data_IF_404947873082
#
_entry.id   IF_404947873082
#
_cell.length_a   1.000
_cell.length_b   1.000
_cell.length_c   1.000
_cell.angle_alpha   90.00
_cell.angle_beta   90.00
_cell.angle_gamma   90.00
#
_symmetry.space_group_name_H-M   'P 1'
#
loop_
_entity.id
_entity.type
_entity.pdbx_description
1 polymer ?
#
# COMPACT_ATOMS: atom_id res chain seq x y z
N UNK A 1 32.87 -71.82 -14.64
CA UNK A 1 33.17 -70.98 -16.27
C UNK A 1 31.81 -70.05 -15.56
N UNK A 2 32.35 -68.68 -14.63
CA UNK A 2 31.39 -68.11 -13.88
C UNK A 2 30.66 -66.66 -14.59
N UNK A 3 29.56 -66.48 -14.76
CA UNK A 3 28.71 -65.47 -15.27
C UNK A 3 28.03 -64.91 -14.04
N UNK A 4 28.97 -63.56 -14.22
CA UNK A 4 28.75 -62.85 -13.46
C UNK A 4 26.95 -61.92 -13.90
N UNK A 5 26.29 -61.91 -13.60
CA UNK A 5 25.20 -60.73 -13.55
C UNK A 5 25.39 -59.70 -12.46
N UNK A 6 25.39 -58.87 -13.43
CA UNK A 6 24.97 -57.05 -12.93
C UNK A 6 23.77 -57.13 -13.01
N UNK A 7 23.45 -56.93 -11.56
CA UNK A 7 21.98 -56.44 -11.71
C UNK A 7 22.19 -54.70 -11.77
N UNK A 8 21.52 -53.87 -12.57
CA UNK A 8 21.37 -52.55 -12.42
C UNK A 8 19.97 -52.07 -11.80
N UNK A 9 20.39 -51.78 -10.80
CA UNK A 9 19.33 -50.65 -9.56
C UNK A 9 19.02 -49.95 -10.48
N UNK A 10 17.69 -50.02 -10.35
CA UNK A 10 16.53 -49.25 -11.10
C UNK A 10 15.93 -48.29 -9.90
N UNK A 11 16.95 -47.24 -9.48
CA UNK A 11 15.82 -46.01 -8.76
C UNK A 11 16.61 -44.43 -8.53
N UNK A 12 16.94 -44.20 -9.70
CA UNK A 12 17.24 -42.56 -9.49
C UNK A 12 15.73 -41.94 -10.33
N UNK A 13 14.30 -42.55 -9.84
CA UNK A 13 13.57 -41.17 -10.12
C UNK A 13 13.74 -39.95 -9.78
N UNK A 14 13.88 -38.94 -10.37
CA UNK A 14 14.84 -38.02 -10.84
C UNK A 14 13.88 -36.82 -9.84
N UNK A 15 14.13 -36.46 -8.68
CA UNK A 15 13.60 -35.35 -7.64
C UNK A 15 14.16 -34.32 -8.76
N UNK A 16 13.67 -33.54 -9.32
CA UNK A 16 13.82 -32.69 -10.38
C UNK A 16 13.91 -31.49 -9.36
N UNK A 17 15.33 -31.00 -10.03
CA UNK A 17 16.18 -30.21 -9.72
C UNK A 17 15.76 -28.81 -9.56
N UNK A 18 14.84 -28.28 -8.57
CA UNK A 18 14.01 -27.26 -8.23
C UNK A 18 15.02 -26.33 -8.21
N UNK A 19 15.01 -25.20 -9.27
CA UNK A 19 15.86 -23.95 -9.61
C UNK A 19 16.31 -23.42 -7.87
N UNK A 20 17.11 -23.14 -7.40
CA UNK A 20 16.89 -22.94 -6.31
C UNK A 20 17.10 -21.05 -7.05
N UNK A 21 16.48 -20.20 -6.12
CA UNK A 21 15.99 -18.39 -6.27
C UNK A 21 16.72 -18.03 -4.91
N UNK A 22 17.55 -17.07 -5.27
CA UNK A 22 18.23 -16.10 -4.73
C UNK A 22 17.31 -14.94 -4.39
N UNK A 23 16.59 -14.50 -3.53
CA UNK A 23 15.82 -13.03 -3.51
C UNK A 23 17.03 -12.03 -2.53
N UNK A 24 17.51 -11.09 -3.04
CA UNK A 24 18.19 -9.75 -1.96
C UNK A 24 17.78 -9.14 -1.88
N UNK A 25 17.74 -9.10 -0.52
CA UNK A 25 16.72 -7.86 0.29
C UNK A 25 15.26 -8.44 0.62
N UNK A 26 15.33 -8.44 2.21
CA UNK A 26 14.18 -8.88 2.88
C UNK A 26 13.33 -7.98 3.44
N UNK A 27 12.87 -6.36 2.77
CA UNK A 27 12.00 -5.59 2.61
C UNK A 27 11.06 -6.54 1.77
N UNK A 28 9.55 -5.65 2.35
CA UNK A 28 8.18 -6.21 1.80
C UNK A 28 8.15 -7.28 0.25
N UNK A 29 9.03 -5.90 -0.45
CA UNK A 29 9.04 -6.66 -1.88
C UNK A 29 9.55 -7.96 -1.86
N UNK A 30 10.68 -8.02 -1.26
CA UNK A 30 11.97 -9.16 -1.30
C UNK A 30 10.88 -10.47 -0.80
N UNK A 31 10.53 -9.99 0.28
CA UNK A 31 9.58 -11.50 0.81
C UNK A 31 8.28 -11.59 0.06
N UNK A 32 7.39 -10.64 -0.11
CA UNK A 32 6.31 -10.99 -1.27
C UNK A 32 6.58 -11.57 -2.66
N UNK A 33 8.06 -11.66 -2.87
CA UNK A 33 8.49 -11.93 -4.15
C UNK A 33 8.73 -13.21 -3.92
N UNK A 34 9.23 -13.62 -2.61
CA UNK A 34 9.64 -14.97 -2.07
C UNK A 34 8.81 -16.07 -1.99
N UNK A 35 7.92 -15.09 -1.23
CA UNK A 35 6.48 -16.16 -1.42
C UNK A 35 5.52 -16.40 -2.15
N UNK A 36 5.75 -15.65 -3.14
CA UNK A 36 4.85 -16.20 -4.52
C UNK A 36 5.98 -17.13 -4.97
N UNK A 37 7.47 -17.08 -5.07
CA UNK A 37 8.13 -18.31 -5.83
C UNK A 37 8.14 -19.66 -5.10
N UNK A 38 7.85 -19.04 -3.87
CA UNK A 38 7.51 -20.74 -2.95
C UNK A 38 6.30 -21.21 -3.28
N UNK A 39 5.10 -20.58 -3.10
CA UNK A 39 3.98 -21.14 -3.66
C UNK A 39 3.67 -21.48 -4.77
N UNK A 40 4.95 -21.24 -6.10
CA UNK A 40 4.59 -21.72 -6.92
C UNK A 40 6.21 -23.10 -7.26
N UNK A 41 5.96 -23.90 -5.99
CA UNK A 41 6.86 -24.66 -5.81
C UNK A 41 8.28 -24.65 -5.50
N UNK A 42 9.37 -23.37 -6.21
CA UNK A 42 10.75 -23.22 -6.04
C UNK A 42 11.04 -23.20 -4.92
N UNK A 43 12.31 -23.65 -4.63
CA UNK A 43 13.06 -23.13 -3.42
C UNK A 43 13.99 -21.75 -3.50
N UNK A 44 13.59 -20.99 -2.38
CA UNK A 44 13.77 -19.70 -1.98
C UNK A 44 14.50 -19.62 -0.96
N UNK A 45 15.82 -18.65 -1.05
CA UNK A 45 16.45 -18.20 -0.06
C UNK A 45 16.45 -16.51 -0.30
N UNK A 46 16.14 -15.88 1.08
CA UNK A 46 15.98 -14.70 0.82
C UNK A 46 17.82 -14.17 1.84
N UNK A 47 18.31 -13.34 1.13
CA UNK A 47 19.19 -12.45 2.06
C UNK A 47 19.30 -11.13 2.25
N UNK A 48 19.27 -11.47 3.60
CA UNK A 48 19.23 -9.75 4.23
C UNK A 48 20.41 -9.19 5.15
N UNK A 49 20.89 -8.12 4.88
CA UNK A 49 21.96 -7.62 4.69
C UNK A 49 22.10 -6.49 6.48
N UNK A 50 20.55 -6.18 6.90
CA UNK A 50 20.33 -5.88 8.13
C UNK A 50 19.67 -7.11 9.35
N UNK A 51 20.26 -6.54 10.47
CA UNK A 51 19.49 -7.95 11.25
C UNK A 51 18.18 -7.98 11.61
N UNK A 52 17.35 -7.58 11.05
CA UNK A 52 15.96 -7.81 10.33
C UNK A 52 15.61 -7.91 9.67
N UNK A 53 14.50 -8.17 8.82
CA UNK A 53 13.24 -8.28 8.15
C UNK A 53 12.73 -7.05 7.81
N UNK A 54 12.26 -6.64 6.93
CA UNK A 54 11.07 -5.10 6.49
C UNK A 54 11.73 -3.97 6.02
N UNK A 55 13.15 -4.31 6.15
CA UNK A 55 13.65 -3.02 5.49
C UNK A 55 13.31 -1.66 5.30
N UNK A 56 12.74 -0.87 5.40
CA UNK A 56 12.01 0.51 5.34
C UNK A 56 10.55 0.45 6.48
N UNK A 57 10.19 -0.95 6.84
CA UNK A 57 9.23 -0.73 7.56
C UNK A 57 9.57 -1.37 9.00
N UNK A 58 10.07 -0.32 9.64
CA UNK A 58 10.32 -1.19 11.27
C UNK A 58 10.11 0.24 12.23
N UNK A 59 10.48 -0.72 13.25
CA UNK A 59 9.37 0.09 14.47
C UNK A 59 10.54 0.13 15.33
N UNK A 60 11.45 1.00 15.95
CA UNK A 60 11.97 1.08 17.29
C UNK A 60 11.23 0.85 18.92
N UNK A 61 11.62 0.23 19.79
CA UNK A 61 11.56 -0.01 20.83
C UNK A 61 11.84 1.30 22.04
N UNK A 62 11.73 2.24 22.64
CA UNK A 62 12.41 3.10 23.10
C UNK A 62 11.62 3.66 24.25
N UNK A 63 12.05 3.27 25.56
CA UNK A 63 11.32 3.72 26.86
C UNK A 63 10.04 3.73 26.54
N UNK A 64 9.59 2.23 26.20
CA UNK A 64 8.32 1.59 26.77
C UNK A 64 6.84 2.64 25.43
N UNK A 65 7.97 3.43 24.10
CA UNK A 65 7.47 4.26 23.47
C UNK A 65 7.69 3.00 21.92
N UNK A 66 6.78 2.51 20.76
CA UNK A 66 6.92 2.60 19.58
C UNK A 66 7.02 3.49 18.71
N UNK A 67 8.04 4.02 17.70
CA UNK A 67 8.53 4.41 17.24
C UNK A 67 8.92 4.29 15.60
N UNK A 68 7.88 4.01 14.47
CA UNK A 68 7.95 3.88 13.44
C UNK A 68 9.03 4.86 12.02
N UNK A 69 10.62 4.08 11.84
CA UNK A 69 11.00 4.85 11.20
C UNK A 69 10.82 5.35 9.70
N UNK A 70 9.76 4.59 9.14
CA UNK A 70 9.55 4.95 8.19
C UNK A 70 8.03 5.22 7.59
N UNK A 71 7.37 4.17 6.80
CA UNK A 71 5.79 4.22 6.96
C UNK A 71 5.11 4.14 8.18
N UNK A 72 3.79 5.22 8.28
CA UNK A 72 3.56 5.17 9.73
C UNK A 72 1.48 4.74 9.61
N UNK A 73 1.13 4.83 8.33
CA UNK A 73 0.31 4.34 7.96
C UNK A 73 0.05 3.21 6.77
N UNK A 74 -0.75 2.17 7.75
CA UNK A 74 -1.36 0.94 6.39
C UNK A 74 -2.98 1.47 5.92
N UNK A 75 -2.75 0.82 4.55
CA UNK A 75 -4.16 1.62 3.97
C UNK A 75 -4.87 -0.31 3.81
N UNK A 76 -5.73 -0.83 4.92
CA UNK A 76 -6.00 -1.90 4.69
C UNK A 76 -6.94 -2.20 3.55
N UNK A 77 -7.48 -1.27 2.27
CA UNK A 77 -7.91 -1.31 1.34
C UNK A 77 -6.44 -2.34 0.12
N UNK A 78 -4.73 -1.74 0.32
CA UNK A 78 -4.47 -2.39 -0.66
C UNK A 78 -4.68 -3.80 -0.73
N UNK A 79 -5.26 -4.40 -2.44
CA UNK A 79 -5.30 -5.74 -2.64
C UNK A 79 -4.26 -6.72 -1.92
N UNK A 80 -3.02 -6.06 -2.78
CA UNK A 80 -1.99 -7.13 -2.17
C UNK A 80 -1.69 -7.33 -0.88
N UNK A 81 -1.74 -6.22 0.01
CA UNK A 81 -1.92 -6.43 1.98
C UNK A 81 -3.02 -7.60 1.84
N UNK A 82 -4.14 -7.34 1.37
CA UNK A 82 -5.39 -9.01 1.92
C UNK A 82 -5.09 -9.83 1.58
N UNK A 83 -3.87 -9.78 0.03
CA UNK A 83 -3.88 -11.15 -0.22
C UNK A 83 -2.80 -11.96 0.17
N UNK A 84 -1.56 -11.01 1.20
CA UNK A 84 -0.81 -11.33 1.35
C UNK A 84 -0.19 -11.32 3.00
N UNK A 85 -1.26 -10.99 3.65
CA UNK A 85 -1.11 -10.32 5.04
C UNK A 85 -2.76 -10.56 5.82
N UNK A 86 -2.14 -11.36 7.07
CA UNK A 86 -3.64 -11.67 8.34
C UNK A 86 -3.40 -10.41 8.97
N UNK A 87 -4.51 -9.58 8.15
CA UNK A 87 -5.33 -8.43 9.00
C UNK A 87 -5.84 -8.48 10.70
N UNK A 88 -6.21 -9.78 10.88
CA UNK A 88 -6.80 -10.11 12.23
C UNK A 88 -5.53 -10.18 12.99
N UNK A 89 -4.72 -10.96 12.71
CA UNK A 89 -2.82 -11.09 13.80
C UNK A 89 -2.32 -9.53 13.83
N UNK A 90 -2.53 -9.00 13.00
CA UNK A 90 -1.93 -7.63 12.78
C UNK A 90 -3.10 -6.52 13.95
N UNK A 91 -3.97 -6.94 14.35
CA UNK A 91 -5.03 -5.96 15.12
C UNK A 91 -4.87 -4.90 15.07
N UNK A 92 -5.29 -4.53 13.73
CA UNK A 92 -5.40 -3.31 13.08
C UNK A 92 -6.01 -2.13 13.76
N UNK A 93 -5.31 -0.97 14.39
CA UNK A 93 -5.77 0.24 15.01
C UNK A 93 -6.38 1.13 13.85
N UNK A 94 -7.78 1.62 13.84
CA UNK A 94 -8.13 2.57 12.43
C UNK A 94 -8.29 3.86 12.74
N UNK A 95 -7.38 4.45 12.24
CA UNK A 95 -7.91 6.13 12.06
C UNK A 95 -9.04 7.07 11.88
N UNK A 96 -9.81 7.74 12.21
CA UNK A 96 -10.86 8.34 11.92
C UNK A 96 -10.55 8.96 10.48
N UNK A 97 -11.28 8.97 10.07
CA UNK A 97 -11.47 9.00 8.12
C UNK A 97 -11.64 10.64 8.14
N UNK A 98 -10.38 11.42 7.68
CA UNK A 98 -10.34 12.71 7.94
C UNK A 98 -8.78 13.05 8.02
N UNK A 99 -8.57 14.21 8.36
CA UNK A 99 -7.46 14.96 8.25
C UNK A 99 -7.54 16.43 9.36
N UNK A 100 -6.37 17.19 9.75
CA UNK A 100 -6.47 18.32 10.44
C UNK A 100 -5.23 18.74 9.92
N UNK A 101 -5.70 20.03 8.91
CA UNK A 101 -4.65 20.80 8.27
C UNK A 101 -4.27 21.61 9.12
N UNK A 102 -2.85 22.02 9.50
CA UNK A 102 -2.29 23.33 9.79
C UNK A 102 -1.73 24.17 9.03
N UNK A 103 -2.76 25.44 8.85
CA UNK A 103 -2.26 26.85 8.28
C UNK A 103 -2.00 28.13 9.17
N UNK A 104 -0.62 28.20 9.36
CA UNK A 104 0.20 28.63 10.70
C UNK A 104 -0.30 28.35 11.52
N UNK A 105 -1.08 29.01 12.82
CA UNK A 105 -1.81 28.48 13.86
C UNK A 105 -3.31 28.07 14.28
N UNK A 106 -4.01 27.99 12.66
CA UNK A 106 -5.11 27.81 12.45
C UNK A 106 -4.88 26.23 11.83
N UNK A 107 -6.02 25.68 12.98
CA UNK A 107 -6.47 24.01 12.38
C UNK A 107 -7.49 23.96 11.62
N UNK A 108 -7.15 23.29 10.79
CA UNK A 108 -8.60 22.90 9.75
C UNK A 108 -9.01 21.61 9.94
N UNK A 109 -10.31 21.07 10.52
CA UNK A 109 -10.88 19.62 9.78
C UNK A 109 -11.27 19.68 8.98
N UNK A 110 -10.49 18.45 7.98
CA UNK A 110 -11.38 17.77 7.01
C UNK A 110 -11.75 16.33 6.74
N UNK A 111 -12.88 15.85 6.87
CA UNK A 111 -13.62 15.04 7.09
C UNK A 111 -14.07 14.33 5.53
N UNK A 112 -14.19 12.61 5.78
CA UNK A 112 -14.16 11.78 4.43
C UNK A 112 -15.69 12.48 4.33
N UNK A 113 -16.66 13.07 3.61
CA UNK A 113 -18.40 13.09 3.67
C UNK A 113 -19.34 11.68 3.91
N UNK A 114 -18.59 10.39 2.95
CA UNK A 114 -18.61 9.22 3.23
C UNK A 114 -18.90 8.42 4.30
N UNK A 115 -17.88 8.88 5.19
CA UNK A 115 -17.92 8.01 6.59
C UNK A 115 -18.17 9.12 7.29
N UNK A 116 -17.69 10.19 7.35
CA UNK A 116 -18.31 11.03 8.55
C UNK A 116 -19.24 12.18 7.84
N UNK A 117 -20.37 12.49 7.39
CA UNK A 117 -20.71 13.60 6.99
C UNK A 117 -21.72 14.84 8.04
N UNK A 118 -21.75 14.80 8.97
CA UNK A 118 -21.76 15.75 9.84
C UNK A 118 -20.79 16.29 10.29
N UNK A 119 -19.53 15.86 10.10
CA UNK A 119 -18.00 16.44 10.22
C UNK A 119 -17.90 17.08 8.64
N UNK A 120 -18.37 16.64 7.39
CA UNK A 120 -18.23 16.82 6.53
C UNK A 120 -18.90 18.86 5.97
N UNK A 121 -19.46 18.59 7.11
CA UNK A 121 -20.01 19.89 7.08
C UNK A 121 -19.07 21.23 7.71
N UNK A 122 -19.05 20.59 8.66
CA UNK A 122 -17.71 21.86 9.32
C UNK A 122 -16.19 22.20 8.35
N UNK A 123 -16.18 20.98 7.66
CA UNK A 123 -14.85 21.35 6.65
C UNK A 123 -15.69 22.46 5.58
N UNK A 124 -16.48 22.84 5.18
CA UNK A 124 -17.56 23.10 4.27
C UNK A 124 -17.59 24.69 4.99
N UNK A 125 -18.11 24.82 5.90
CA UNK A 125 -18.33 26.07 6.85
C UNK A 125 -16.97 26.86 7.22
N UNK A 126 -16.08 25.87 7.24
CA UNK A 126 -14.69 26.39 7.97
C UNK A 126 -13.69 26.98 6.02
N UNK A 127 -14.58 26.99 5.25
CA UNK A 127 -13.64 27.15 4.04
C UNK A 127 -12.54 26.76 3.65
N UNK A 128 -12.37 25.09 3.99
CA UNK A 128 -11.22 24.84 3.38
C UNK A 128 -11.41 24.08 2.14
N UNK A 129 -12.50 23.94 2.26
CA UNK A 129 -13.07 23.25 0.64
C UNK A 129 -14.31 24.01 -0.15
N UNK A 130 -14.18 24.39 -1.01
CA UNK A 130 -15.30 25.22 -1.63
C UNK A 130 -16.65 23.67 -2.12
N UNK A 131 -17.38 24.39 -2.27
CA UNK A 131 -19.02 23.61 -2.47
C UNK A 131 -18.51 22.67 -4.06
N UNK A 132 -17.82 23.59 -4.92
CA UNK A 132 -17.69 23.48 -6.36
C UNK A 132 -16.42 22.15 -6.29
N UNK A 133 -15.61 22.30 -5.29
CA UNK A 133 -14.39 21.56 -4.98
C UNK A 133 -14.95 20.31 -4.86
N UNK A 134 -15.83 20.10 -3.77
CA UNK A 134 -15.87 19.10 -3.44
C UNK A 134 -17.12 18.00 -4.34
N UNK A 135 -17.63 18.80 -5.01
CA UNK A 135 -18.52 18.11 -6.01
C UNK A 135 -17.16 17.57 -6.91
N UNK A 136 -16.66 18.38 -7.33
CA UNK A 136 -15.58 17.62 -8.45
C UNK A 136 -14.76 16.25 -7.79
N UNK A 137 -14.42 16.50 -6.02
CA UNK A 137 -13.82 15.55 -5.45
C UNK A 137 -14.53 14.39 -5.18
N UNK A 138 -15.95 14.68 -5.30
CA UNK A 138 -16.88 13.29 -5.36
C UNK A 138 -16.70 12.95 -6.76
N UNK A 139 -16.96 13.37 -8.09
CA UNK A 139 -16.92 12.50 -9.13
C UNK A 139 -15.57 12.11 -9.36
N UNK A 140 -14.46 12.66 -8.75
CA UNK A 140 -12.95 12.03 -8.93
C UNK A 140 -13.22 10.44 -8.23
N UNK A 141 -13.62 10.87 -7.07
CA UNK A 141 -13.68 9.44 -6.22
C UNK A 141 -14.39 8.21 -6.98
N UNK A 142 -15.63 8.86 -7.44
CA UNK A 142 -16.50 7.97 -7.88
C UNK A 142 -15.62 6.91 -9.45
N UNK A 143 -15.39 8.19 -10.46
CA UNK A 143 -14.44 7.74 -11.16
C UNK A 143 -13.39 6.54 -11.15
N UNK A 144 -12.60 6.85 -10.08
CA UNK A 144 -11.36 5.99 -9.59
C UNK A 144 -11.86 4.71 -8.70
N UNK A 145 -13.29 4.93 -7.91
CA UNK A 145 -14.03 3.60 -7.46
C UNK A 145 -14.49 2.77 -9.01
N UNK A 146 -14.99 3.35 -9.99
CA UNK A 146 -15.51 2.47 -11.17
C UNK A 146 -14.41 2.12 -11.60
N UNK A 147 -13.33 2.52 -12.00
CA UNK A 147 -12.15 2.02 -12.92
C UNK A 147 -11.35 0.93 -11.74
N UNK A 148 -11.30 1.21 -10.31
CA UNK A 148 -10.76 -0.08 -9.89
C UNK A 148 -11.98 -0.93 -10.00
N UNK A 149 -12.66 -1.36 -9.56
CA UNK A 149 -13.75 -2.51 -9.78
C UNK A 149 -13.78 -3.12 -11.41
N UNK A 150 -13.46 -1.53 -12.52
CA UNK A 150 -13.28 -2.33 -13.82
C UNK A 150 -11.51 -3.11 -13.66
N UNK A 151 -10.89 -3.39 -12.94
CA UNK A 151 -9.69 -3.77 -13.19
C UNK A 151 -8.57 -2.60 -13.71
N UNK A 152 -9.33 -1.56 -14.16
CA UNK A 152 -8.91 -0.61 -15.27
C UNK A 152 -7.76 0.62 -14.76
N UNK A 153 -7.56 0.48 -12.78
CA UNK A 153 -6.84 1.17 -12.46
C UNK A 153 -5.37 0.52 -11.93
N UNK A 154 -4.29 0.76 -12.97
CA UNK A 154 -3.33 0.59 -12.81
C UNK A 154 -2.25 1.61 -12.72
N UNK A 155 -1.34 1.25 -11.64
CA UNK A 155 -0.09 2.19 -11.87
C UNK A 155 0.87 1.95 -12.58
N UNK A 156 0.79 0.85 -13.68
CA UNK A 156 1.49 0.56 -14.87
C UNK A 156 1.34 1.59 -15.89
N UNK A 157 2.20 1.95 -16.89
CA UNK A 157 2.55 2.68 -17.82
C UNK A 157 2.03 2.48 -19.13
N UNK A 158 0.30 1.70 -19.12
CA UNK A 158 -0.11 2.24 -20.44
C UNK A 158 0.00 3.35 -21.20
N UNK A 159 -0.11 2.83 -22.46
CA UNK A 159 0.26 3.93 -23.58
C UNK A 159 0.08 5.57 -23.34
N UNK A 160 -0.69 5.90 -22.17
CA UNK A 160 -1.22 7.49 -22.03
C UNK A 160 0.17 8.23 -21.18
N UNK A 161 0.28 9.14 -21.85
CA UNK A 161 1.04 9.99 -21.55
C UNK A 161 1.34 10.40 -19.89
N UNK A 162 2.57 10.24 -19.71
CA UNK A 162 2.79 10.72 -18.19
C UNK A 162 2.73 11.77 -17.91
N UNK A 163 1.69 12.69 -16.57
CA UNK A 163 1.52 14.02 -16.24
C UNK A 163 1.50 13.07 -14.68
N UNK A 164 2.05 14.86 -14.29
CA UNK A 164 2.08 14.67 -12.45
C UNK A 164 0.54 14.98 -11.96
N UNK A 165 0.67 14.26 -10.71
CA UNK A 165 -0.51 14.90 -10.31
C UNK A 165 -1.00 16.31 -9.89
N UNK A 166 -0.29 16.82 -9.81
CA UNK A 166 -0.67 18.63 -9.81
C UNK A 166 -1.28 18.69 -10.82
N UNK A 167 -0.89 18.49 -12.53
CA UNK A 167 -1.52 18.78 -13.82
C UNK A 167 -2.90 18.06 -13.58
N UNK A 168 -2.87 16.58 -13.22
CA UNK A 168 -4.25 16.06 -13.23
C UNK A 168 -4.97 16.84 -12.53
N UNK A 169 -4.77 17.19 -11.16
CA UNK A 169 -5.76 17.35 -10.62
C UNK A 169 -6.46 19.21 -10.67
N UNK A 170 -5.29 19.89 -11.36
CA UNK A 170 -5.65 21.26 -12.48
C UNK A 170 -6.83 20.85 -13.62
N UNK A 171 -6.55 20.02 -14.44
CA UNK A 171 -7.15 19.40 -15.61
C UNK A 171 -8.48 19.19 -15.41
N UNK A 172 -8.76 18.64 -14.03
CA UNK A 172 -9.86 18.53 -13.37
C UNK A 172 -11.15 19.79 -12.93
N UNK A 173 -10.31 20.63 -12.85
CA UNK A 173 -10.63 22.38 -12.61
C UNK A 173 -11.08 22.12 -11.32
N UNK A 174 -9.72 21.31 -10.36
CA UNK A 174 -9.92 21.92 -8.72
C UNK A 174 -9.20 23.30 -8.34
N UNK A 175 -9.33 23.89 -7.91
CA UNK A 175 -8.94 25.18 -7.90
C UNK A 175 -7.81 24.90 -7.13
N UNK A 176 -7.21 26.40 -7.35
CA UNK A 176 -5.71 26.52 -6.92
C UNK A 176 -5.87 25.86 -5.10
N UNK A 177 -6.33 26.77 -4.63
CA UNK A 177 -6.61 26.58 -2.88
C UNK A 177 -6.73 25.82 -2.38
N UNK A 178 -7.45 24.74 -3.10
CA UNK A 178 -8.04 23.19 -2.73
C UNK A 178 -7.04 22.49 -2.86
N UNK A 179 -5.99 22.84 -3.96
CA UNK A 179 -5.06 21.99 -4.55
C UNK A 179 -4.13 22.52 -3.25
N UNK A 180 -3.62 23.57 -2.88
CA UNK A 180 -2.77 24.15 -1.98
C UNK A 180 -2.79 24.18 -0.18
N UNK A 181 -4.09 23.65 -0.37
CA UNK A 181 -4.70 23.45 1.40
C UNK A 181 -5.17 22.11 1.82
N UNK A 182 -5.46 21.48 0.85
CA UNK A 182 -5.42 19.85 0.99
C UNK A 182 -4.60 19.09 0.59
N UNK A 183 -4.75 19.04 -0.98
CA UNK A 183 -3.98 18.00 -1.61
C UNK A 183 -2.45 17.98 -1.87
N UNK A 184 -1.64 18.94 -1.69
CA UNK A 184 -0.14 19.28 -1.48
C UNK A 184 0.53 18.92 0.20
N UNK A 185 -0.07 19.03 1.12
CA UNK A 185 0.12 19.03 2.32
C UNK A 185 -0.28 16.90 2.67
N UNK A 186 -1.29 16.76 2.82
CA UNK A 186 -1.70 15.73 2.58
C UNK A 186 -1.18 14.20 1.50
N UNK A 187 -0.95 14.50 0.30
CA UNK A 187 -0.20 13.91 -0.34
C UNK A 187 1.23 14.09 -0.76
N UNK A 188 1.62 14.96 -0.47
CA UNK A 188 3.21 15.63 -0.45
C UNK A 188 3.65 14.43 0.98
N UNK A 189 2.87 14.82 2.07
CA UNK A 189 3.10 13.90 3.19
C UNK A 189 3.05 12.03 2.50
N UNK A 190 2.24 11.92 2.11
CA UNK A 190 2.37 10.44 1.73
C UNK A 190 3.24 9.96 0.35
N UNK A 191 3.82 11.07 -0.23
CA UNK A 191 4.51 10.49 -1.50
C UNK A 191 6.48 11.30 -1.06
N UNK A 192 6.23 11.91 0.25
CA UNK A 192 7.24 12.35 0.79
C UNK A 192 7.94 13.40 -0.52
N UNK A 193 6.93 13.97 -1.16
CA UNK A 193 7.45 15.40 -1.88
C UNK A 193 6.37 16.69 -1.61
N UNK A 194 6.88 17.76 -2.27
CA UNK A 194 6.24 19.23 -2.18
C UNK A 194 5.64 19.52 -3.24
N UNK A 195 5.58 18.98 -4.41
CA UNK A 195 5.44 19.28 -5.50
C UNK A 195 4.11 18.68 -6.33
N UNK A 196 4.00 17.83 -5.76
CA UNK A 196 2.71 16.62 -6.59
C UNK A 196 3.37 16.77 -7.81
N UNK A 197 4.49 16.05 -8.31
CA UNK A 197 5.36 16.08 -9.09
C UNK A 197 5.03 14.21 -9.47
N UNK A 198 4.88 13.90 -8.56
CA UNK A 198 4.34 12.29 -8.49
C UNK A 198 3.50 12.30 -9.61
N UNK A 199 3.69 10.67 -10.29
CA UNK A 199 2.67 10.30 -11.12
C UNK A 199 1.17 10.48 -10.65
N UNK A 200 0.81 10.90 -11.69
CA UNK A 200 -1.04 10.94 -11.37
C UNK A 200 -1.83 9.24 -11.62
N UNK A 201 -1.25 8.65 -11.81
CA UNK A 201 -1.45 6.99 -11.81
C UNK A 201 -1.41 6.61 -10.51
N UNK A 202 -0.18 6.67 -9.62
CA UNK A 202 -0.04 6.03 -8.16
C UNK A 202 -1.32 6.99 -7.19
N UNK A 203 -0.83 8.78 -7.81
CA UNK A 203 -2.48 9.41 -6.72
C UNK A 203 -3.28 8.69 -7.23
N UNK A 204 -4.15 8.65 -8.11
CA UNK A 204 -5.29 7.94 -8.08
C UNK A 204 -5.41 6.70 -7.98
N UNK A 205 -4.96 5.56 -7.74
CA UNK A 205 -4.13 4.22 -7.03
C UNK A 205 -4.38 4.39 -5.53
N UNK A 206 -3.70 5.58 -4.92
CA UNK A 206 -3.72 5.65 -3.55
C UNK A 206 -4.76 6.34 -3.32
N UNK A 207 -5.49 7.44 -3.50
CA UNK A 207 -6.80 7.90 -3.33
C UNK A 207 -7.59 7.25 -3.58
N UNK A 208 -8.04 5.97 -4.50
CA UNK A 208 -8.93 5.07 -4.30
C UNK A 208 -8.57 4.07 -2.71
N UNK A 209 -7.36 3.51 -2.75
CA UNK A 209 -7.51 2.93 -1.19
C UNK A 209 -7.80 3.78 -0.50
N UNK A 210 -7.51 4.93 -0.06
CA UNK A 210 -8.13 5.88 0.89
C UNK A 210 -9.22 5.94 0.66
N UNK A 211 -10.10 5.84 -0.40
CA UNK A 211 -11.93 6.12 -0.58
C UNK A 211 -12.14 4.89 -0.45
N UNK A 212 -11.88 3.78 -0.49
CA UNK A 212 -12.31 1.94 0.12
C UNK A 212 -12.11 2.04 1.37
N UNK A 213 -10.61 2.02 2.20
CA UNK A 213 -10.35 1.89 3.62
C UNK A 213 -9.85 2.65 4.20
N UNK A 214 -9.83 2.53 5.55
CA UNK A 214 -9.26 3.81 6.31
C UNK A 214 -7.46 3.11 6.59
N UNK A 215 -7.20 4.29 6.66
CA UNK A 215 -5.75 4.13 7.45
C UNK A 215 -5.98 3.74 8.58
N UNK A 216 -4.42 2.62 8.79
CA UNK A 216 -4.36 2.01 10.14
C UNK A 216 -3.15 1.80 10.28
N UNK A 217 -2.63 1.02 11.54
CA UNK A 217 -1.62 1.09 11.97
C UNK A 217 -1.76 -0.21 12.62
N UNK A 218 -0.94 -1.43 12.58
CA UNK A 218 -0.98 -2.22 13.70
C UNK A 218 0.02 -2.32 15.21
N UNK A 219 -0.83 -2.30 15.71
CA UNK A 219 -0.99 -2.64 17.31
C UNK A 219 0.64 -3.27 17.62
N UNK A 220 1.42 -4.12 16.93
CA UNK A 220 2.35 -4.10 17.30
C UNK A 220 3.68 -2.84 16.68
N UNK A 221 3.02 -1.42 16.10
CA UNK A 221 3.58 -0.92 14.87
C UNK A 221 4.28 -1.39 13.30
N UNK A 222 4.83 -1.00 12.58
CA UNK A 222 4.72 -1.23 11.42
C UNK A 222 5.75 -2.39 11.46
N UNK A 223 6.74 -2.71 11.80
CA UNK A 223 7.65 -3.97 12.11
C UNK A 223 7.11 -4.96 12.17
N UNK A 224 5.35 -5.24 12.32
CA UNK A 224 4.63 -6.51 12.93
C UNK A 224 4.19 -6.76 11.41
N UNK A 225 4.50 -5.84 10.35
CA UNK A 225 3.71 -6.19 9.15
C UNK A 225 4.99 -7.79 8.41
N UNK A 226 5.98 -7.13 8.33
CA UNK A 226 7.06 -8.06 7.56
C UNK A 226 7.25 -9.60 8.14
N UNK A 227 7.13 -9.54 9.31
CA UNK A 227 7.31 -11.06 9.58
C UNK A 227 5.59 -12.32 9.95
N UNK A 228 5.08 -11.55 9.65
CA UNK A 228 3.83 -12.41 9.06
C UNK A 228 4.00 -13.43 8.60
N UNK A 229 3.61 -14.60 9.16
CA UNK A 229 3.39 -16.14 8.18
C UNK A 229 2.44 -15.25 7.03
N UNK A 230 2.70 -16.37 5.89
CA UNK A 230 1.25 -16.07 4.41
C UNK A 230 -0.22 -16.18 4.83
N UNK A 231 -0.64 -15.51 4.58
CA UNK A 231 -1.93 -15.95 4.99
C UNK A 231 -2.28 -16.91 4.31
N UNK A 232 -3.26 -17.67 4.90
CA UNK A 232 -4.23 -18.58 4.23
C UNK A 232 -4.64 -18.48 2.73
N UNK A 233 -4.04 -18.50 1.76
CA UNK A 233 -4.56 -18.80 0.19
C UNK A 233 -6.12 -19.00 0.35
N UNK A 234 -6.92 -18.13 0.17
CA UNK A 234 -8.45 -18.73 0.01
C UNK A 234 -8.20 -20.01 -0.97
N UNK A 235 -8.41 -21.11 -0.97
CA UNK A 235 -8.56 -22.03 -2.24
C UNK A 235 -9.09 -21.84 -3.33
N UNK A 236 -7.97 -21.33 -4.41
CA UNK A 236 -8.56 -21.13 -5.44
C UNK A 236 -10.07 -21.57 -5.96
N UNK A 237 -10.77 -20.33 -6.57
CA UNK A 237 -12.12 -20.86 -7.69
C UNK A 237 -11.63 -20.30 -8.88
#
# INVERSE_FOLDING_TARGET
MNGESTATDPAETGAGNAAETSVVGAGLAGLACGRTLQAAGRRVTVLEAAEQVGGRVATDSVDGFRIDRGFQVYLDAYPEGQRQLDHAALRLGRFAAGAIIAEGQRLRPIADPWRRPLDAVQSVLSGTVSISDGLKIARLRSQLLTRLKAGSLSTDAGNAPEQSTREALRQRGLSPDVIRCFFEPFFGGVFLERDLATSSRLFAFTFAMFALGPGCLPAGGMAAIPPQPPAALPAGR
#
